data_IF_816245119711
#
_entry.id   IF_816245119711
#
_cell.length_a   1.000
_cell.length_b   1.000
_cell.length_c   1.000
_cell.angle_alpha   90.00
_cell.angle_beta   90.00
_cell.angle_gamma   90.00
#
_symmetry.space_group_name_H-M   'P 1'
#
loop_
_entity.id
_entity.type
_entity.pdbx_description
1 polymer ?
#
# COMPACT_ATOMS: atom_id res chain seq x y z
N UNK A 1 -19.92 -43.79 -72.63
CA UNK A 1 -18.97 -44.02 -72.21
C UNK A 1 -18.00 -42.41 -72.31
N UNK A 2 -18.43 -41.47 -71.12
CA UNK A 2 -17.56 -41.48 -69.97
C UNK A 2 -16.29 -41.17 -70.91
N UNK A 3 -15.37 -39.69 -70.09
CA UNK A 3 -15.31 -39.09 -68.64
C UNK A 3 -15.60 -37.41 -69.29
N UNK A 4 -15.86 -36.77 -68.18
CA UNK A 4 -15.70 -35.55 -68.17
C UNK A 4 -14.96 -35.24 -67.41
N UNK A 5 -13.85 -34.45 -67.65
CA UNK A 5 -12.65 -34.48 -66.52
C UNK A 5 -13.19 -33.00 -65.39
N UNK A 6 -13.19 -33.38 -64.43
CA UNK A 6 -13.34 -32.29 -63.30
C UNK A 6 -11.76 -31.48 -63.02
N UNK A 7 -11.85 -30.32 -62.95
CA UNK A 7 -10.75 -29.47 -62.51
C UNK A 7 -11.30 -29.66 -60.62
N UNK A 8 -10.48 -29.88 -60.04
CA UNK A 8 -10.41 -30.11 -58.37
C UNK A 8 -9.34 -28.91 -58.08
N UNK A 9 -10.13 -27.75 -58.21
CA UNK A 9 -9.01 -26.96 -57.34
C UNK A 9 -8.75 -26.80 -55.69
N UNK A 10 -7.95 -27.50 -55.11
CA UNK A 10 -7.90 -27.72 -53.92
C UNK A 10 -7.67 -26.21 -53.36
N UNK A 11 -8.58 -25.43 -52.63
CA UNK A 11 -7.82 -24.33 -51.81
C UNK A 11 -7.28 -24.89 -50.10
N UNK A 12 -6.23 -24.62 -50.16
CA UNK A 12 -5.55 -25.13 -48.94
C UNK A 12 -6.09 -23.63 -48.01
N UNK A 13 -7.30 -23.40 -47.58
CA UNK A 13 -7.74 -22.11 -46.46
C UNK A 13 -6.36 -22.63 -45.04
N UNK A 14 -5.30 -22.20 -44.92
CA UNK A 14 -4.46 -22.20 -44.26
C UNK A 14 -5.16 -21.41 -42.82
N UNK A 15 -6.29 -21.71 -41.90
CA UNK A 15 -6.93 -20.69 -40.82
C UNK A 15 -5.72 -21.05 -39.73
N UNK A 16 -4.92 -19.60 -39.62
CA UNK A 16 -4.29 -19.57 -38.85
C UNK A 16 -4.58 -19.07 -37.66
N UNK A 17 -5.12 -20.09 -36.71
CA UNK A 17 -5.89 -19.74 -35.27
C UNK A 17 -4.39 -19.11 -34.69
N UNK A 18 -4.73 -18.03 -34.43
CA UNK A 18 -4.29 -16.83 -33.38
C UNK A 18 -4.52 -17.20 -32.13
N UNK A 19 -4.16 -18.27 -31.79
CA UNK A 19 -3.88 -18.58 -30.06
C UNK A 19 -3.58 -17.46 -29.40
N UNK A 20 -4.55 -16.59 -28.90
CA UNK A 20 -4.51 -15.68 -27.91
C UNK A 20 -4.28 -16.07 -26.57
N UNK A 21 -3.33 -16.51 -26.19
CA UNK A 21 -2.48 -16.99 -24.85
C UNK A 21 -2.79 -15.51 -23.90
N UNK A 22 -4.30 -15.45 -23.99
CA UNK A 22 -4.47 -14.41 -22.60
C UNK A 22 -3.51 -14.99 -21.67
N UNK A 23 -2.30 -13.89 -21.44
CA UNK A 23 -2.07 -13.95 -20.14
C UNK A 23 -3.42 -13.57 -19.20
N UNK A 24 -3.85 -14.47 -18.53
CA UNK A 24 -4.46 -14.26 -17.38
C UNK A 24 -4.13 -13.98 -16.44
N UNK A 25 -4.12 -12.53 -16.33
CA UNK A 25 -3.31 -11.55 -15.28
C UNK A 25 -4.74 -12.34 -13.90
N UNK A 26 -4.13 -12.91 -13.24
CA UNK A 26 -4.44 -13.31 -11.71
C UNK A 26 -5.16 -11.96 -11.19
N UNK A 27 -6.36 -11.96 -10.87
CA UNK A 27 -6.78 -11.28 -10.78
C UNK A 27 -6.66 -10.58 -9.30
N UNK A 28 -6.62 -9.35 -8.26
CA UNK A 28 -6.72 -9.57 -6.93
C UNK A 28 -8.01 -9.22 -6.27
N UNK A 29 -8.82 -9.55 -6.75
CA UNK A 29 -10.30 -10.05 -5.69
C UNK A 29 -11.50 -8.91 -6.56
N UNK A 30 -10.83 -7.93 -6.52
CA UNK A 30 -11.80 -6.56 -7.21
C UNK A 30 -11.02 -5.74 -8.26
N UNK A 31 -12.13 -4.80 -8.69
CA UNK A 31 -11.67 -4.06 -9.77
C UNK A 31 -10.68 -2.94 -9.58
N UNK A 32 -11.32 -2.44 -8.08
CA UNK A 32 -10.64 -1.47 -7.71
C UNK A 32 -9.51 -2.02 -6.80
N UNK A 33 -9.23 -2.89 -6.16
CA UNK A 33 -7.94 -4.07 -6.04
C UNK A 33 -6.97 -4.16 -6.97
N UNK A 34 -7.53 -4.41 -8.85
CA UNK A 34 -6.69 -4.84 -9.42
C UNK A 34 -6.06 -3.28 -10.49
N UNK A 35 -6.56 -2.39 -9.96
CA UNK A 35 -6.03 -0.87 -10.52
C UNK A 35 -5.26 -0.52 -9.34
N UNK A 36 -5.39 -0.35 -8.34
CA UNK A 36 -4.66 0.12 -6.96
C UNK A 36 -3.48 -0.85 -7.02
N UNK A 37 -3.55 -2.18 -7.73
CA UNK A 37 -2.30 -2.62 -7.63
C UNK A 37 -1.30 -2.41 -9.05
N UNK A 38 -2.05 -2.07 -9.94
CA UNK A 38 -1.40 -1.50 -11.03
C UNK A 38 -0.58 -0.14 -10.87
N UNK A 39 -1.30 1.08 -10.02
CA UNK A 39 -1.10 2.25 -9.90
C UNK A 39 0.41 2.24 -9.02
N UNK A 40 0.21 0.78 -7.53
CA UNK A 40 0.86 1.09 -6.47
C UNK A 40 2.15 0.39 -7.30
N UNK A 41 2.13 -0.52 -8.17
CA UNK A 41 3.08 -1.07 -8.89
C UNK A 41 4.01 -0.47 -10.00
N UNK A 42 3.81 0.80 -10.20
CA UNK A 42 4.01 2.06 -11.16
C UNK A 42 4.60 2.44 -10.62
N UNK A 43 4.45 3.31 -9.01
CA UNK A 43 5.34 3.25 -8.09
C UNK A 43 6.04 2.94 -7.84
N UNK A 44 6.62 1.77 -7.37
CA UNK A 44 7.37 0.89 -7.10
C UNK A 44 8.55 0.81 -8.06
N UNK A 45 8.13 0.82 -9.71
CA UNK A 45 8.87 0.10 -10.45
C UNK A 45 9.99 1.96 -11.12
N UNK A 46 9.08 2.71 -10.51
CA UNK A 46 9.81 3.80 -10.72
C UNK A 46 10.80 4.23 -9.89
N UNK A 47 11.21 3.29 -8.76
CA UNK A 47 11.52 3.95 -7.51
C UNK A 47 12.29 2.43 -7.08
N UNK A 48 13.14 1.83 -7.74
CA UNK A 48 13.22 0.41 -7.58
C UNK A 48 14.21 0.61 -6.27
N UNK A 49 15.13 1.30 -6.21
CA UNK A 49 16.27 2.14 -4.77
C UNK A 49 15.40 2.02 -3.27
N UNK A 50 13.86 2.26 -3.41
CA UNK A 50 13.20 2.93 -2.75
C UNK A 50 12.85 1.46 -2.08
N UNK A 51 12.73 0.46 -2.99
CA UNK A 51 12.23 -1.16 -2.64
C UNK A 51 13.47 -1.83 -1.90
N UNK A 52 13.10 -2.44 -0.80
CA UNK A 52 13.63 -3.47 -0.15
C UNK A 52 13.01 -4.71 0.26
N UNK A 53 13.98 -5.73 0.82
CA UNK A 53 13.24 -6.76 1.48
C UNK A 53 14.01 -7.30 2.51
N UNK A 54 13.18 -7.41 3.50
CA UNK A 54 13.48 -7.53 5.04
C UNK A 54 13.57 -8.98 5.45
N UNK A 55 14.60 -9.98 5.23
CA UNK A 55 14.42 -11.56 4.99
C UNK A 55 14.19 -11.92 6.67
N UNK A 56 14.49 -10.93 7.77
CA UNK A 56 13.81 -11.70 9.14
C UNK A 56 12.69 -11.41 9.36
N UNK A 57 12.34 -10.51 8.70
CA UNK A 57 10.28 -10.52 8.91
C UNK A 57 9.53 -10.93 7.87
N UNK A 58 9.90 -11.46 6.67
CA UNK A 58 9.83 -11.77 5.69
C UNK A 58 8.92 -10.79 5.04
N UNK A 59 9.14 -9.58 5.24
CA UNK A 59 8.28 -8.41 4.39
C UNK A 59 9.45 -7.98 3.63
N UNK A 60 8.30 -7.10 2.42
CA UNK A 60 8.37 -5.96 1.29
C UNK A 60 8.61 -4.19 1.54
N UNK A 61 9.82 -3.93 1.67
CA UNK A 61 9.57 -2.39 2.61
C UNK A 61 9.42 -1.30 1.31
N UNK A 62 8.51 -0.21 0.88
CA UNK A 62 9.37 1.03 0.20
C UNK A 62 9.15 2.42 0.94
N UNK A 63 10.56 2.64 0.86
CA UNK A 63 11.02 3.68 1.24
C UNK A 63 10.36 5.15 1.10
N UNK A 64 9.75 5.76 1.85
CA UNK A 64 9.46 7.37 1.50
C UNK A 64 10.63 8.49 1.57
N UNK A 65 10.16 9.72 0.75
CA UNK A 65 11.45 10.38 0.69
C UNK A 65 11.96 10.99 2.40
N UNK A 66 10.90 11.34 3.10
CA UNK A 66 11.33 11.76 4.61
C UNK A 66 11.83 10.36 5.68
N UNK A 67 12.24 9.21 5.20
CA UNK A 67 12.56 8.30 5.30
C UNK A 67 11.93 7.07 6.41
N UNK A 68 10.12 7.09 6.61
CA UNK A 68 9.28 6.67 6.70
C UNK A 68 9.03 5.29 5.80
N UNK A 69 8.58 4.30 5.45
CA UNK A 69 8.29 3.11 5.09
C UNK A 69 6.64 2.65 5.17
N UNK A 70 6.62 2.19 3.78
CA UNK A 70 4.81 1.36 3.66
C UNK A 70 5.67 -0.38 4.00
N UNK A 71 5.40 -0.72 4.46
CA UNK A 71 5.48 -2.95 4.27
C UNK A 71 4.23 -3.60 4.33
N UNK A 72 4.66 -4.60 3.21
CA UNK A 72 3.90 -5.74 3.31
C UNK A 72 4.36 -6.90 3.46
N UNK A 73 4.03 -7.99 4.22
CA UNK A 73 4.08 -9.29 4.20
C UNK A 73 4.14 -10.30 3.27
N UNK A 74 5.29 -10.76 2.91
CA UNK A 74 5.58 -12.24 1.44
C UNK A 74 4.63 -13.55 2.26
N UNK A 75 4.61 -13.37 3.49
CA UNK A 75 3.79 -14.94 3.73
C UNK A 75 3.29 -14.05 4.95
N UNK A 76 1.65 -14.39 5.09
CA UNK A 76 0.87 -14.00 6.05
C UNK A 76 0.72 -14.71 7.70
N UNK A 77 1.82 -16.14 7.67
CA UNK A 77 1.75 -16.78 8.78
C UNK A 77 3.05 -16.53 9.29
N UNK A 78 4.07 -15.49 8.80
CA UNK A 78 5.33 -15.41 9.03
C UNK A 78 5.74 -14.66 10.34
N UNK A 79 4.60 -13.55 10.30
CA UNK A 79 4.72 -12.47 11.67
C UNK A 79 2.87 -12.17 12.00
N UNK A 80 2.91 -11.28 12.76
CA UNK A 80 1.74 -10.62 13.02
C UNK A 80 0.92 -9.14 12.39
N UNK A 81 1.74 -9.29 11.49
CA UNK A 81 1.75 -7.94 10.44
C UNK A 81 1.76 -8.33 9.09
N UNK A 82 0.73 -8.02 8.30
CA UNK A 82 0.71 -8.11 6.95
C UNK A 82 1.31 -6.44 6.27
N UNK A 83 0.78 -5.61 7.12
CA UNK A 83 1.36 -4.17 6.32
C UNK A 83 2.00 -3.48 7.52
N UNK A 84 1.99 -2.44 7.34
CA UNK A 84 2.86 -1.54 8.72
C UNK A 84 3.45 -0.06 7.92
N UNK A 85 2.79 0.33 8.75
CA UNK A 85 3.25 2.30 8.39
C UNK A 85 4.21 2.40 9.41
N UNK A 86 5.38 2.66 8.72
CA UNK A 86 6.45 2.97 9.66
C UNK A 86 7.09 4.01 9.72
N UNK A 87 7.19 4.90 10.52
CA UNK A 87 6.90 6.35 10.95
C UNK A 87 8.25 6.98 11.34
N UNK A 88 8.73 8.04 11.31
CA UNK A 88 9.18 8.60 12.31
C UNK A 88 8.36 9.20 13.45
N UNK A 89 9.39 8.54 14.61
CA UNK A 89 8.27 9.03 16.03
C UNK A 89 8.88 10.32 16.59
N UNK A 90 9.94 11.26 16.44
CA UNK A 90 10.69 12.32 16.99
C UNK A 90 9.61 13.52 16.40
N UNK A 91 8.80 13.98 15.17
CA UNK A 91 7.99 15.01 15.20
C UNK A 91 7.12 14.83 16.18
N UNK A 92 6.48 13.44 15.80
CA UNK A 92 5.12 13.48 17.23
C UNK A 92 5.62 13.63 18.30
N UNK A 93 6.47 12.68 18.99
CA UNK A 93 7.35 13.24 20.61
C UNK A 93 6.67 14.31 20.54
N UNK A 94 7.73 15.37 19.61
CA UNK A 94 7.94 16.91 20.03
C UNK A 94 7.20 17.31 19.93
N UNK A 95 6.02 16.76 19.02
CA UNK A 95 4.39 17.70 19.14
C UNK A 95 3.69 16.96 20.52
N UNK A 96 4.75 16.72 21.53
CA UNK A 96 3.70 15.99 22.62
C UNK A 96 3.44 14.29 22.68
N UNK A 97 3.20 13.42 21.51
CA UNK A 97 3.02 12.59 22.10
C UNK A 97 3.98 11.64 22.91
N UNK A 98 2.93 11.13 23.73
CA UNK A 98 4.06 9.56 24.72
C UNK A 98 3.70 8.26 24.35
N UNK A 99 4.63 7.78 23.57
CA UNK A 99 4.52 6.41 22.75
C UNK A 99 3.98 5.42 24.11
N UNK A 100 4.68 5.89 25.36
CA UNK A 100 4.02 4.79 26.48
C UNK A 100 3.07 4.92 27.07
N UNK A 101 1.76 5.90 26.15
CA UNK A 101 0.52 5.74 26.43
C UNK A 101 0.00 4.82 25.46
N UNK A 102 0.52 4.87 24.01
CA UNK A 102 -0.53 4.11 22.97
C UNK A 102 -0.51 2.28 23.69
N UNK A 103 -1.53 2.31 22.93
CA UNK A 103 -1.83 0.77 23.12
C UNK A 103 -0.65 -0.15 22.29
N UNK A 104 -0.15 -1.15 23.47
CA UNK A 104 1.28 -1.81 22.93
C UNK A 104 1.02 -3.16 21.74
N UNK A 105 -0.79 -3.92 21.81
CA UNK A 105 -1.19 -4.28 20.69
C UNK A 105 -1.49 -3.44 19.33
N UNK A 106 -1.60 -2.82 19.23
CA UNK A 106 -1.98 -1.71 18.41
C UNK A 106 -0.63 -0.86 17.83
N UNK A 107 0.15 -0.23 18.34
CA UNK A 107 1.15 0.52 18.13
C UNK A 107 2.14 0.13 18.90
N UNK A 108 3.79 0.20 17.85
CA UNK A 108 4.90 -0.81 18.29
C UNK A 108 5.72 0.57 18.31
N UNK A 109 6.52 1.11 19.64
CA UNK A 109 7.83 2.02 19.87
C UNK A 109 8.80 0.89 19.16
N UNK A 110 10.02 1.84 18.01
CA UNK A 110 11.20 0.83 18.62
C UNK A 110 12.02 1.92 18.69
N UNK A 111 13.20 2.61 19.90
CA UNK A 111 13.75 3.28 19.80
C UNK A 111 14.38 3.44 18.97
N UNK A 112 15.68 4.25 18.79
CA UNK A 112 16.79 4.88 17.82
C UNK A 112 18.12 3.93 18.35
N UNK A 113 18.68 3.48 17.23
CA UNK A 113 19.34 2.19 17.39
C UNK A 113 20.24 1.93 15.88
N UNK A 114 21.06 0.81 15.83
CA UNK A 114 21.98 0.60 15.23
C UNK A 114 21.35 -0.78 14.79
N UNK A 115 21.19 -1.34 13.13
CA UNK A 115 20.51 -2.43 12.35
C UNK A 115 21.66 -2.29 10.99
N UNK A 116 22.39 -3.47 10.52
CA UNK A 116 23.36 -3.78 10.04
C UNK A 116 23.93 -2.24 9.32
N UNK A 117 24.70 -1.79 10.38
CA UNK A 117 25.73 -0.81 10.23
C UNK A 117 25.01 0.60 10.12
N UNK A 118 23.59 0.82 9.75
CA UNK A 118 22.72 1.95 9.86
C UNK A 118 22.13 2.57 11.42
N UNK A 119 22.36 3.80 11.25
CA UNK A 119 22.15 4.57 12.17
C UNK A 119 20.49 4.32 12.08
N UNK A 120 19.67 3.98 12.94
CA UNK A 120 17.77 3.61 12.76
C UNK A 120 17.32 5.16 13.81
N UNK A 121 16.70 5.86 13.24
CA UNK A 121 15.64 6.64 14.08
C UNK A 121 14.69 6.16 15.22
N UNK A 122 14.12 6.68 16.00
CA UNK A 122 13.25 6.32 17.09
C UNK A 122 11.87 6.53 16.11
N UNK A 123 11.06 5.37 15.54
CA UNK A 123 10.21 4.49 14.93
C UNK A 123 8.86 4.37 15.65
N UNK A 124 7.84 4.53 15.19
CA UNK A 124 6.35 4.66 15.25
C UNK A 124 5.64 3.35 14.21
N UNK A 125 5.32 2.35 14.91
CA UNK A 125 4.95 1.47 13.86
C UNK A 125 3.57 1.35 14.00
N UNK A 126 2.71 1.29 12.95
CA UNK A 126 0.96 1.03 13.05
C UNK A 126 1.08 -0.33 11.68
N UNK A 127 1.26 -1.61 12.56
CA UNK A 127 0.96 -2.76 12.26
C UNK A 127 -0.41 -3.14 12.07
N UNK A 128 -0.54 -4.11 10.99
CA UNK A 128 -2.23 -4.56 10.17
C UNK A 128 -2.22 -5.66 9.67
N UNK A 129 -2.88 -6.62 10.45
CA UNK A 129 -2.65 -8.20 9.76
C UNK A 129 -4.25 -8.57 9.26
N UNK A 130 -3.99 -8.90 8.25
CA UNK A 130 -5.32 -9.30 6.94
C UNK A 130 -5.16 -10.85 7.18
N UNK A 131 -4.12 -11.58 7.27
CA UNK A 131 -4.83 -13.45 7.33
C UNK A 131 -3.40 -13.79 8.25
N UNK A 132 -3.23 -15.03 8.97
CA UNK A 132 -2.64 -15.79 9.49
C UNK A 132 -2.32 -16.95 8.39
N UNK A 133 -2.91 -17.15 7.79
CA UNK A 133 -2.58 -18.54 6.58
C UNK A 133 -1.56 -18.04 5.55
N UNK A 134 -0.57 -18.97 5.60
CA UNK A 134 0.42 -19.68 5.50
C UNK A 134 0.03 -18.93 3.32
N UNK A 135 0.92 -18.35 3.30
CA UNK A 135 1.58 -17.96 1.60
C UNK A 135 2.59 -17.72 1.24
N UNK A 136 3.04 -18.27 0.00
CA UNK A 136 4.45 -18.12 -0.54
C UNK A 136 4.05 -17.56 -1.77
N UNK A 137 4.56 -16.22 -2.00
CA UNK A 137 4.41 -15.40 -2.78
C UNK A 137 5.87 -14.90 -3.61
N UNK A 138 5.22 -14.85 -4.88
CA UNK A 138 6.32 -14.95 -5.71
C UNK A 138 6.59 -13.44 -6.29
N UNK A 139 7.28 -12.84 -5.31
CA UNK A 139 7.74 -11.07 -5.35
C UNK A 139 6.83 -10.13 -4.83
N UNK A 140 7.50 -9.00 -4.76
CA UNK A 140 6.62 -7.95 -4.50
C UNK A 140 5.11 -7.44 -4.69
N UNK A 141 5.03 -7.60 -6.38
CA UNK A 141 3.56 -7.46 -6.96
C UNK A 141 2.62 -9.10 -6.43
N UNK A 142 3.17 -10.01 -6.67
CA UNK A 142 2.07 -11.26 -5.94
C UNK A 142 2.06 -11.19 -4.74
N UNK A 143 3.08 -10.55 -3.80
CA UNK A 143 2.74 -11.02 -1.89
C UNK A 143 1.68 -9.70 -1.97
N UNK A 144 1.46 -8.39 -2.50
CA UNK A 144 0.16 -7.33 -2.53
C UNK A 144 -0.85 -8.24 -3.74
N UNK A 145 -0.60 -8.29 -4.33
CA UNK A 145 -1.91 -9.05 -4.73
C UNK A 145 -2.76 -9.67 -4.03
N UNK A 146 -1.82 -11.12 -3.25
CA UNK A 146 -2.93 -11.97 -2.60
C UNK A 146 -3.21 -11.39 -1.53
N UNK A 147 -2.45 -10.58 -0.28
CA UNK A 147 -3.09 -9.64 0.45
C UNK A 147 -4.31 -8.82 0.05
N UNK A 148 -4.49 -8.50 -1.24
CA UNK A 148 -5.81 -7.81 -1.58
C UNK A 148 -6.68 -8.72 -2.26
N UNK A 149 -6.28 -10.02 -2.42
CA UNK A 149 -7.38 -10.94 -2.32
C UNK A 149 -7.72 -12.19 -1.18
N UNK A 150 -6.95 -11.37 -0.29
CA UNK A 150 -7.04 -12.40 1.43
C UNK A 150 -8.87 -11.25 1.98
N UNK A 151 -8.49 -10.24 1.61
CA UNK A 151 -9.72 -8.54 1.72
C UNK A 151 -9.63 -7.75 0.87
N UNK A 152 -10.94 -8.92 -0.22
CA UNK A 152 -10.78 -6.99 -1.51
C UNK A 152 -11.52 -5.36 -1.27
N UNK A 153 -12.13 -6.01 0.21
CA UNK A 153 -12.75 -4.69 0.12
C UNK A 153 -11.80 -3.54 1.06
N UNK A 154 -10.72 -4.03 1.56
CA UNK A 154 -9.69 -3.57 2.25
C UNK A 154 -9.01 -1.87 1.24
N UNK A 155 -9.28 -2.33 0.02
CA UNK A 155 -8.77 -0.82 -1.12
C UNK A 155 -10.26 -0.60 -1.71
N UNK A 156 -10.15 0.81 -1.93
CA UNK A 156 -11.56 1.82 -2.58
C UNK A 156 -10.69 2.43 -3.40
N UNK A 157 -11.42 3.49 -4.40
CA UNK A 157 -10.72 4.13 -5.51
C UNK A 157 -11.55 5.51 -4.83
N UNK A 158 -10.75 6.86 -4.76
CA UNK A 158 -11.23 7.64 -3.86
C UNK A 158 -11.15 9.17 -5.39
N UNK A 159 -12.37 8.84 -6.17
CA UNK A 159 -12.19 9.75 -7.17
C UNK A 159 -11.73 11.28 -7.68
N UNK A 160 -12.19 12.22 -6.18
CA UNK A 160 -11.66 13.74 -6.59
C UNK A 160 -10.23 13.80 -5.82
N UNK A 161 -9.64 12.82 -5.13
CA UNK A 161 -8.21 12.94 -4.72
C UNK A 161 -7.76 12.08 -6.24
N UNK A 162 -8.11 11.28 -6.90
CA UNK A 162 -7.79 10.67 -7.62
C UNK A 162 -6.71 9.38 -7.14
N UNK A 163 -6.91 8.92 -5.88
CA UNK A 163 -6.03 7.87 -5.19
C UNK A 163 -6.74 6.51 -4.67
N UNK A 164 -5.97 5.57 -5.34
CA UNK A 164 -6.56 4.49 -4.11
C UNK A 164 -5.90 4.51 -2.24
N UNK A 165 -7.45 4.09 -1.84
CA UNK A 165 -6.54 4.07 -0.56
C UNK A 165 -6.84 2.78 0.11
N UNK A 166 -6.02 2.13 0.98
CA UNK A 166 -5.72 0.82 1.55
C UNK A 166 -6.19 0.96 3.26
N UNK A 167 -7.08 0.55 3.54
CA UNK A 167 -7.76 0.31 5.11
C UNK A 167 -6.70 -0.42 5.70
N UNK A 168 -6.42 0.16 6.99
CA UNK A 168 -5.44 -0.16 7.90
C UNK A 168 -6.22 -0.46 9.43
N UNK A 169 -7.82 -0.78 9.54
CA UNK A 169 -8.48 -0.69 10.54
C UNK A 169 -8.84 1.25 10.57
N UNK A 170 -9.83 1.10 11.13
CA UNK A 170 -10.42 1.88 12.19
C UNK A 170 -10.03 3.56 12.03
N UNK A 171 -10.07 3.81 10.66
CA UNK A 171 -9.69 5.24 10.02
C UNK A 171 -8.17 5.33 9.89
N UNK A 172 -7.09 4.07 9.93
CA UNK A 172 -5.52 4.62 9.56
C UNK A 172 -5.61 3.86 8.10
N UNK A 173 -5.02 4.63 7.37
CA UNK A 173 -4.88 4.44 6.02
C UNK A 173 -3.54 4.48 5.39
N UNK A 174 -3.20 3.99 4.17
CA UNK A 174 -2.14 4.35 2.99
C UNK A 174 -3.55 4.74 1.67
N UNK A 175 -2.84 5.68 1.02
CA UNK A 175 -3.36 6.28 0.16
C UNK A 175 -2.19 6.55 -1.20
N UNK A 176 -2.70 6.84 -2.27
CA UNK A 176 -1.34 6.50 -3.71
C UNK A 176 -2.64 6.48 -4.48
N UNK A 177 -1.51 7.58 -5.38
CA UNK A 177 -2.36 8.24 -6.87
C UNK A 177 -2.85 6.88 -7.64
N UNK A 178 -3.34 6.99 -8.49
CA UNK A 178 -3.91 6.72 -9.51
C UNK A 178 -2.63 6.17 -10.32
N UNK A 179 -2.19 7.54 -11.01
CA UNK A 179 -1.24 7.79 -12.00
C UNK A 179 -0.03 8.63 -11.44
N UNK A 180 1.22 8.49 -11.31
CA UNK A 180 2.27 8.95 -11.06
C UNK A 180 2.44 10.40 -11.89
N UNK A 181 2.88 11.40 -10.73
CA UNK A 181 2.70 13.12 -11.04
C UNK A 181 1.56 13.65 -12.09
N UNK A 182 0.32 12.74 -11.16
CA UNK A 182 -0.69 13.25 -11.74
C UNK A 182 -1.45 14.54 -10.90
N UNK A 183 -0.53 14.56 -9.53
CA UNK A 183 -0.48 15.26 -8.44
C UNK A 183 0.79 15.45 -7.86
N UNK A 184 0.53 16.08 -6.42
CA UNK A 184 2.14 16.57 -5.60
C UNK A 184 2.10 15.25 -4.51
N UNK A 185 0.52 14.41 -4.60
CA UNK A 185 0.76 13.37 -3.21
C UNK A 185 0.73 12.09 -3.68
N UNK A 186 1.88 11.88 -3.87
CA UNK A 186 2.24 10.01 -4.74
C UNK A 186 1.49 8.89 -3.74
N UNK A 187 2.05 9.17 -2.67
CA UNK A 187 1.54 8.62 -1.50
C UNK A 187 0.94 9.21 -0.15
N UNK A 188 0.22 8.82 0.72
CA UNK A 188 -0.06 9.75 1.92
C UNK A 188 -0.25 8.67 3.02
N UNK A 189 -0.10 8.76 3.91
CA UNK A 189 -0.17 8.16 5.13
C UNK A 189 -1.45 8.75 6.26
N UNK A 190 -2.35 7.93 6.37
CA UNK A 190 -3.42 8.71 7.44
C UNK A 190 -3.77 7.58 8.59
N UNK A 191 -3.52 8.86 10.17
CA UNK A 191 -3.82 7.89 10.91
C UNK A 191 -5.05 8.39 11.98
N UNK A 192 -5.58 7.58 12.59
CA UNK A 192 -6.35 8.05 13.15
C UNK A 192 -5.69 8.68 14.57
N UNK A 193 -6.37 10.07 14.82
CA UNK A 193 -5.74 11.18 15.80
C UNK A 193 -6.06 10.41 16.86
N UNK A 194 -7.25 9.75 16.82
CA UNK A 194 -7.66 9.90 18.77
C UNK A 194 -6.60 9.19 19.54
N UNK A 195 -6.12 8.00 19.55
CA UNK A 195 -5.34 7.28 20.30
C UNK A 195 -4.35 8.16 20.23
N UNK A 196 -3.46 9.06 19.01
CA UNK A 196 -2.45 9.52 19.45
C UNK A 196 -2.27 11.11 20.14
N UNK A 197 -4.17 11.53 20.14
CA UNK A 197 -3.90 12.94 21.02
C UNK A 197 -4.49 12.50 22.76
N UNK A 198 -5.18 10.85 22.92
CA UNK A 198 -5.08 10.72 24.15
C UNK A 198 -4.14 10.07 24.77
N UNK A 199 -2.63 9.74 23.67
CA UNK A 199 -1.50 9.92 23.98
C UNK A 199 -0.50 10.73 24.70
N UNK A 200 -1.34 11.94 24.56
CA UNK A 200 -0.41 13.48 24.92
C UNK A 200 -0.13 13.72 23.68
N UNK A 201 -0.28 13.72 22.41
CA UNK A 201 -0.28 14.32 20.83
C UNK A 201 -1.20 15.80 20.58
N UNK A 202 -0.21 16.80 20.44
CA UNK A 202 -0.72 17.99 20.72
C UNK A 202 -0.68 18.57 19.36
N UNK A 203 -2.58 18.30 18.91
CA UNK A 203 -2.35 18.59 17.18
C UNK A 203 -2.14 20.47 16.90
N UNK A 204 -1.77 21.32 17.51
CA UNK A 204 -1.19 22.42 17.40
C UNK A 204 0.29 22.37 17.42
N UNK A 205 0.96 21.57 17.23
CA UNK A 205 2.15 21.66 17.00
C UNK A 205 2.93 20.86 16.10
N UNK A 206 1.79 20.27 15.72
CA UNK A 206 2.18 19.59 13.95
C UNK A 206 2.92 20.59 12.90
N UNK A 207 2.78 21.92 13.02
CA UNK A 207 3.14 22.95 12.23
C UNK A 207 4.68 22.78 12.08
N UNK A 208 5.04 22.41 10.53
CA UNK A 208 6.16 22.47 10.36
C UNK A 208 7.08 21.03 10.37
N UNK A 209 6.14 19.92 11.12
CA UNK A 209 6.67 18.71 10.90
C UNK A 209 7.03 17.41 9.87
N UNK A 210 6.03 18.31 9.19
CA UNK A 210 5.45 17.67 7.71
C UNK A 210 3.50 16.61 7.98
N UNK A 211 3.77 16.83 9.40
CA UNK A 211 2.33 16.00 10.05
C UNK A 211 1.43 17.13 9.80
N UNK A 212 -0.11 16.69 9.63
CA UNK A 212 -1.34 17.50 9.19
C UNK A 212 -2.59 16.90 10.13
N UNK A 213 -2.88 17.78 10.84
CA UNK A 213 -4.27 17.42 11.57
C UNK A 213 -5.58 18.01 10.23
N UNK A 214 -6.33 16.68 10.04
CA UNK A 214 -7.84 17.32 9.10
C UNK A 214 -8.99 16.42 10.33
N UNK A 215 -10.07 17.66 10.56
CA UNK A 215 -11.05 17.12 11.47
C UNK A 215 -12.08 16.36 10.82
N UNK A 216 -12.98 15.54 11.37
CA UNK A 216 -13.54 14.91 11.03
C UNK A 216 -14.62 15.26 10.09
N UNK A 217 -15.17 14.44 9.44
CA UNK A 217 -15.82 14.82 8.41
C UNK A 217 -16.77 13.79 7.87
N UNK A 218 -18.47 13.91 7.37
CA UNK A 218 -19.10 13.22 6.87
C UNK A 218 -18.99 13.34 5.25
N UNK A 219 -18.79 11.84 4.97
CA UNK A 219 -18.83 11.98 3.62
C UNK A 219 -17.67 12.14 3.09
N UNK A 220 -16.10 11.61 2.88
CA UNK A 220 -15.24 12.07 2.09
C UNK A 220 -15.24 11.64 0.59
N UNK A 221 -16.05 12.19 0.18
CA UNK A 221 -15.95 12.14 -1.42
C UNK A 221 -16.57 10.30 -1.84
N UNK A 222 -17.50 9.44 -1.18
CA UNK A 222 -17.37 7.96 -1.93
C UNK A 222 -16.67 7.51 -0.76
N UNK A 223 -16.03 7.61 -0.19
CA UNK A 223 -15.22 7.02 1.14
C UNK A 223 -15.78 6.85 2.51
N UNK A 224 -16.91 7.38 2.69
CA UNK A 224 -17.60 7.41 4.00
C UNK A 224 -17.36 8.55 4.69
N UNK A 225 -17.97 8.42 6.25
CA UNK A 225 -17.39 9.26 7.12
C UNK A 225 -15.95 9.07 7.92
N UNK A 226 -15.18 9.98 8.06
CA UNK A 226 -13.70 10.16 8.74
C UNK A 226 -13.38 10.43 10.38
N UNK A 227 -12.78 9.82 11.16
CA UNK A 227 -12.53 10.79 12.16
C UNK A 227 -11.82 11.64 11.95
N UNK A 228 -11.34 12.37 13.27
CA UNK A 228 -9.93 12.90 13.37
C UNK A 228 -8.85 12.42 12.47
N UNK A 229 -8.12 12.87 12.08
CA UNK A 229 -7.06 11.90 11.13
C UNK A 229 -5.87 13.06 11.58
N UNK A 230 -4.57 12.24 11.51
CA UNK A 230 -3.35 12.65 11.64
C UNK A 230 -2.63 12.39 10.29
N UNK A 231 -2.08 13.44 8.73
CA UNK A 231 -2.14 13.16 7.63
C UNK A 231 -0.54 13.36 7.39
N UNK A 232 -0.36 12.51 6.78
CA UNK A 232 1.09 13.33 6.03
C UNK A 232 1.13 12.96 4.51
N UNK A 233 2.03 14.04 3.84
CA UNK A 233 1.93 13.40 2.04
C UNK A 233 3.38 13.58 1.83
N UNK A 234 3.46 12.66 0.85
CA UNK A 234 4.69 12.00 0.03
C UNK A 234 4.57 12.30 -1.14
N UNK A 235 6.01 13.69 -1.92
CA UNK A 235 5.86 13.14 -3.49
C UNK A 235 7.00 12.34 -3.54
N UNK A 236 7.08 11.47 -3.95
CA UNK A 236 7.84 10.55 -4.27
C UNK A 236 9.29 11.33 -5.09
N UNK A 237 9.33 11.98 -5.94
CA UNK A 237 10.18 12.78 -6.85
C UNK A 237 11.30 13.49 -5.73
N UNK A 238 10.90 14.00 -4.39
CA UNK A 238 11.40 14.95 -3.73
C UNK A 238 12.44 14.29 -2.53
#
# INVERSE_FOLDING_TARGET
MNRKTKILTLVMSSVIALSVAGCSRTSAGSKDADNALVAFNEIVKAYPDKKGFHNALQHWGFKLPTGEKFEWSKDTSANKADYAMVMLADPLIKAGLDVNKLDKNEWLFEPAGRAEGEDLPNRLIKPYNVSDKKQDSNGSEDAMRRLFKADSDIVKYHKDLQHYRLKLGEGNEVQWTEELGLNDADMIFVLKAEPLVKAGLDVNKLEGTGWMFKAAGKDDMGMGENPDQIIQVYDIKK
#
